data_IF_575607075151
#
_entry.id   IF_575607075151
#
_cell.length_a   1.000
_cell.length_b   1.000
_cell.length_c   1.000
_cell.angle_alpha   90.00
_cell.angle_beta   90.00
_cell.angle_gamma   90.00
#
_symmetry.space_group_name_H-M   'P 1'
#
loop_
_entity.id
_entity.type
_entity.pdbx_description
1 polymer ?
#
# COMPACT_ATOMS: atom_id res chain seq x y z
N UNK A 1 2.31 39.84 -17.57
CA UNK A 1 2.77 39.49 -16.31
C UNK A 1 1.73 38.04 -15.64
N UNK A 2 2.41 37.57 -15.18
CA UNK A 2 1.71 36.19 -14.78
C UNK A 2 2.07 36.44 -13.30
N UNK A 3 1.33 36.11 -12.39
CA UNK A 3 0.81 36.00 -10.97
C UNK A 3 0.79 34.43 -10.78
N UNK A 4 1.54 33.46 -9.87
CA UNK A 4 1.93 32.27 -9.70
C UNK A 4 0.36 32.38 -8.42
N UNK A 5 -0.86 31.42 -8.89
CA UNK A 5 -1.73 31.47 -7.39
C UNK A 5 -1.17 30.62 -6.89
N UNK A 6 -1.00 31.55 -5.21
CA UNK A 6 -0.11 30.68 -4.03
C UNK A 6 -0.48 29.37 -3.76
N UNK A 7 -1.72 29.07 -4.01
CA UNK A 7 -2.30 27.93 -3.87
C UNK A 7 -3.33 27.16 -5.16
N UNK A 8 -3.31 27.02 -6.56
CA UNK A 8 -4.74 26.84 -7.06
C UNK A 8 -5.16 25.51 -7.25
N UNK A 9 -4.71 24.56 -6.62
CA UNK A 9 -5.86 23.31 -6.19
C UNK A 9 -6.63 23.38 -4.70
N UNK A 10 -6.24 23.91 -3.92
CA UNK A 10 -7.32 24.36 -2.66
C UNK A 10 -8.79 24.34 -2.47
N UNK A 11 -9.28 25.01 -3.72
CA UNK A 11 -10.44 25.13 -3.80
C UNK A 11 -11.42 23.86 -4.51
N UNK A 12 -10.28 22.85 -5.11
CA UNK A 12 -11.03 22.00 -5.83
C UNK A 12 -11.13 20.67 -4.78
N UNK A 13 -9.74 20.60 -3.75
CA UNK A 13 -9.93 19.50 -3.07
C UNK A 13 -11.32 19.43 -1.73
N UNK A 14 -11.74 20.03 -1.73
CA UNK A 14 -12.67 20.25 -0.53
C UNK A 14 -14.11 20.62 -0.85
N UNK A 15 -14.44 20.59 -1.85
CA UNK A 15 -15.41 20.91 -2.13
C UNK A 15 -16.73 19.83 -2.47
N UNK A 16 -16.99 19.16 -1.12
CA UNK A 16 -18.37 18.44 -0.93
C UNK A 16 -17.85 16.91 -0.78
N UNK A 17 -18.40 16.52 0.05
CA UNK A 17 -17.76 14.85 0.78
C UNK A 17 -18.68 14.59 -0.48
N UNK A 18 -18.65 14.33 -1.73
CA UNK A 18 -18.94 13.29 -2.76
C UNK A 18 -17.93 12.35 -2.72
N UNK A 19 -18.39 10.87 -2.76
CA UNK A 19 -17.93 9.61 -3.15
C UNK A 19 -16.73 9.72 -4.74
N UNK A 20 -15.66 10.34 -4.76
CA UNK A 20 -15.02 10.33 -5.63
C UNK A 20 -14.87 8.92 -6.14
N UNK A 21 -15.90 8.78 -6.99
CA UNK A 21 -15.65 7.19 -8.05
C UNK A 21 -14.46 7.74 -9.03
N UNK A 22 -13.12 7.21 -8.56
CA UNK A 22 -12.01 7.48 -10.09
C UNK A 22 -12.04 6.18 -10.75
N UNK A 23 -12.60 6.91 -11.83
CA UNK A 23 -12.23 5.93 -13.48
C UNK A 23 -10.57 5.18 -13.27
N UNK A 24 -10.19 4.12 -13.06
CA UNK A 24 -8.95 3.76 -13.41
C UNK A 24 -8.84 4.08 -14.70
N UNK A 25 -7.48 4.67 -14.90
CA UNK A 25 -6.66 5.02 -16.51
C UNK A 25 -6.56 3.62 -16.07
N UNK A 26 -6.88 2.43 -16.98
CA UNK A 26 -6.58 1.46 -17.61
C UNK A 26 -5.20 1.45 -18.03
N UNK A 27 -3.98 0.82 -17.14
CA UNK A 27 -3.00 0.85 -17.70
C UNK A 27 -2.80 -0.40 -18.70
N UNK A 28 -2.95 -0.26 -20.05
CA UNK A 28 -2.94 -1.34 -20.69
C UNK A 28 -2.75 -2.61 -20.19
N UNK A 29 -3.63 -3.44 -19.76
CA UNK A 29 -3.56 -4.58 -19.09
C UNK A 29 -2.23 -5.72 -18.83
N UNK A 30 -1.77 -5.49 -20.57
CA UNK A 30 -0.76 -6.25 -21.59
C UNK A 30 0.94 -5.62 -20.88
N UNK A 31 0.90 -4.17 -20.31
CA UNK A 31 2.46 -3.55 -20.09
C UNK A 31 2.53 -3.73 -18.61
N UNK A 32 1.63 -3.94 -17.90
CA UNK A 32 1.44 -4.42 -16.50
C UNK A 32 1.59 -5.80 -16.27
N UNK A 33 1.13 -7.03 -16.98
CA UNK A 33 1.81 -8.17 -16.93
C UNK A 33 3.27 -8.41 -16.91
N UNK A 34 3.66 -7.72 -17.86
CA UNK A 34 5.27 -7.72 -17.95
C UNK A 34 6.24 -7.51 -16.88
N UNK A 35 5.48 -6.36 -16.18
CA UNK A 35 6.48 -6.12 -15.27
C UNK A 35 6.36 -7.37 -14.00
N UNK A 36 5.07 -8.20 -13.92
CA UNK A 36 5.45 -9.19 -13.14
C UNK A 36 6.11 -10.36 -13.33
N UNK A 37 6.97 -9.97 -14.91
CA UNK A 37 7.69 -11.29 -15.59
C UNK A 37 9.25 -10.47 -15.00
N UNK A 38 9.76 -9.86 -14.29
CA UNK A 38 11.07 -8.91 -13.07
C UNK A 38 11.17 -10.58 -12.58
N UNK A 39 12.52 -11.17 -13.25
CA UNK A 39 13.24 -12.33 -12.51
C UNK A 39 13.06 -12.65 -11.32
N UNK A 40 13.37 -13.07 -10.47
CA UNK A 40 13.70 -13.35 -9.22
C UNK A 40 15.14 -13.93 -8.65
N UNK A 41 15.73 -12.61 -8.48
CA UNK A 41 17.66 -13.50 -8.39
C UNK A 41 17.63 -14.74 -7.87
N UNK A 42 18.39 -15.44 -8.10
CA UNK A 42 17.95 -16.92 -7.59
C UNK A 42 19.78 -16.64 -6.80
N UNK A 43 19.35 -15.69 -5.23
CA UNK A 43 20.90 -16.27 -4.48
C UNK A 43 20.26 -17.25 -3.67
N UNK A 44 21.40 -17.30 -2.52
CA UNK A 44 21.61 -19.17 -1.77
C UNK A 44 21.13 -18.29 -0.51
N UNK A 45 20.05 -17.09 -0.11
CA UNK A 45 19.79 -16.21 0.37
C UNK A 45 18.44 -15.30 0.21
N UNK A 46 17.63 -15.16 0.94
CA UNK A 46 16.84 -14.17 0.61
C UNK A 46 17.07 -12.46 0.21
N UNK A 47 17.55 -12.05 -0.94
CA UNK A 47 18.36 -10.77 -1.03
C UNK A 47 17.30 -10.00 -0.88
N UNK A 48 17.85 -8.39 -0.36
CA UNK A 48 16.90 -7.36 -0.18
C UNK A 48 16.26 -6.81 -1.75
N UNK A 49 16.63 -7.49 -2.57
CA UNK A 49 16.02 -6.90 -3.87
C UNK A 49 14.92 -7.88 -4.33
N UNK A 50 14.96 -8.98 -3.79
CA UNK A 50 13.83 -9.72 -3.56
C UNK A 50 12.53 -9.39 -2.88
N UNK A 51 12.78 -9.04 -1.35
CA UNK A 51 11.99 -8.50 -0.85
C UNK A 51 11.58 -6.78 -1.12
N UNK A 52 12.28 -5.89 -1.89
CA UNK A 52 12.03 -4.85 -2.51
C UNK A 52 11.04 -5.34 -3.83
N UNK A 53 10.94 -6.09 -4.39
CA UNK A 53 10.80 -6.63 -5.32
C UNK A 53 9.01 -6.96 -4.86
N UNK A 54 9.42 -7.83 -3.85
CA UNK A 54 7.63 -8.25 -3.56
C UNK A 54 6.44 -7.06 -2.94
N UNK A 55 7.47 -6.23 -2.19
CA UNK A 55 6.86 -4.98 -1.44
C UNK A 55 6.24 -4.12 -2.61
N UNK A 56 7.24 -3.77 -3.66
CA UNK A 56 6.77 -3.64 -5.03
C UNK A 56 5.53 -3.42 -5.35
N UNK A 57 5.69 -4.94 -5.54
CA UNK A 57 4.40 -5.91 -6.24
C UNK A 57 3.31 -5.40 -5.48
N UNK A 58 3.41 -6.13 -4.22
CA UNK A 58 2.12 -5.69 -3.58
C UNK A 58 1.75 -4.37 -3.64
N UNK A 59 2.18 -3.50 -3.53
CA UNK A 59 1.99 -2.12 -3.24
C UNK A 59 1.83 -1.40 -4.82
N UNK A 60 1.17 -1.97 -5.76
CA UNK A 60 1.00 -2.15 -7.28
C UNK A 60 -0.46 -3.21 -7.25
N UNK A 61 -0.38 -3.96 -6.86
CA UNK A 61 -1.66 -4.83 -6.73
C UNK A 61 -2.66 -4.41 -6.05
N UNK A 62 -2.21 -3.90 -5.12
CA UNK A 62 -3.08 -3.37 -3.95
C UNK A 62 -3.20 -1.96 -3.69
N UNK A 63 -4.20 -1.42 -5.33
CA UNK A 63 -4.05 -0.21 -5.69
C UNK A 63 -3.24 0.67 -5.72
N UNK A 64 -1.99 0.37 -5.74
CA UNK A 64 -0.73 1.67 -5.28
C UNK A 64 -1.02 1.92 -3.58
N UNK A 65 -0.92 1.81 -3.04
CA UNK A 65 -1.16 1.51 -1.86
C UNK A 65 0.11 2.27 -1.43
N UNK A 66 0.27 2.74 -0.27
CA UNK A 66 1.54 3.63 -0.06
C UNK A 66 2.53 2.52 1.06
N UNK A 67 3.70 2.53 0.85
CA UNK A 67 4.58 1.42 1.60
C UNK A 67 4.71 1.78 3.23
N UNK A 68 4.11 3.11 4.04
CA UNK A 68 4.08 3.28 5.41
C UNK A 68 2.54 1.91 5.87
N UNK A 69 1.59 1.92 5.14
CA UNK A 69 0.18 1.24 5.02
C UNK A 69 0.74 -0.36 5.08
N UNK A 70 1.38 -0.69 4.31
CA UNK A 70 1.93 -1.83 3.80
C UNK A 70 3.06 -2.25 5.02
N UNK A 71 4.04 -1.44 5.29
CA UNK A 71 4.41 -1.79 6.75
C UNK A 71 4.07 -1.74 7.91
N UNK A 72 2.86 -1.11 8.43
CA UNK A 72 1.99 -1.34 9.67
C UNK A 72 0.76 -2.22 9.39
N UNK A 73 0.82 -3.02 8.07
CA UNK A 73 -0.10 -4.28 8.19
C UNK A 73 -0.18 -5.17 9.14
N UNK A 74 -1.11 -5.24 10.10
CA UNK A 74 -1.92 -6.69 10.84
C UNK A 74 -2.14 -7.87 10.44
N UNK A 75 -1.68 -8.95 10.80
CA UNK A 75 -2.26 -10.34 10.02
C UNK A 75 -4.19 -10.01 10.14
N UNK A 76 -4.54 -9.38 11.46
CA UNK A 76 -5.68 -9.48 11.91
C UNK A 76 -6.48 -8.18 10.88
N UNK A 77 -5.84 -7.34 9.90
CA UNK A 77 -6.83 -6.79 9.11
C UNK A 77 -6.84 -7.46 7.96
N UNK A 78 -6.08 -8.54 7.60
CA UNK A 78 -6.64 -9.63 6.14
C UNK A 78 -8.17 -10.44 7.05
N UNK A 79 -9.37 -9.59 6.42
CA UNK A 79 -10.85 -10.17 6.42
C UNK A 79 -11.24 -10.78 5.28
N UNK A 80 -11.34 -12.31 5.37
CA UNK A 80 -11.00 -13.15 4.52
C UNK A 80 -10.34 -12.45 2.60
N UNK A 81 -10.97 -12.16 2.08
CA UNK A 81 -11.19 -12.25 0.47
C UNK A 81 -10.48 -10.23 0.66
N UNK A 82 -10.66 -9.38 1.80
CA UNK A 82 -10.53 -8.03 1.89
C UNK A 82 -9.18 -7.80 2.89
N UNK A 83 -8.40 -6.56 2.93
CA UNK A 83 -7.89 -5.71 3.32
C UNK A 83 -8.37 -4.68 3.82
N UNK A 84 -8.69 -4.73 5.22
CA UNK A 84 -9.46 -3.42 6.14
C UNK A 84 -8.45 -2.31 7.08
N UNK A 85 -8.25 -1.17 7.03
CA UNK A 85 -7.13 -0.55 7.14
C UNK A 85 -8.34 0.86 7.50
N UNK A 86 -7.29 1.69 8.47
CA UNK A 86 -7.61 3.05 8.84
C UNK A 86 -6.37 3.96 7.90
N UNK A 87 -6.62 4.77 6.66
CA UNK A 87 -5.67 5.40 6.40
C UNK A 87 -5.14 6.98 6.92
N UNK A 88 -4.04 6.85 7.20
CA UNK A 88 -4.15 8.31 7.92
C UNK A 88 -3.12 8.96 7.36
N UNK A 89 -3.64 10.02 6.68
CA UNK A 89 -2.56 10.98 5.27
C UNK A 89 -2.75 12.29 5.63
N UNK A 90 -1.25 12.80 5.61
CA UNK A 90 -1.00 14.05 6.70
C UNK A 90 -1.18 15.28 6.19
N UNK A 91 -1.41 15.78 7.72
CA UNK A 91 -1.86 17.21 7.96
C UNK A 91 -3.26 17.63 8.03
N UNK A 92 -4.20 17.28 7.66
CA UNK A 92 -5.38 17.05 7.84
C UNK A 92 -6.28 16.03 7.89
N UNK A 93 -6.48 15.59 9.67
CA UNK A 93 -7.36 14.64 9.94
C UNK A 93 -8.18 14.06 9.74
N UNK A 94 -8.39 13.87 8.11
CA UNK A 94 -9.48 12.89 7.56
C UNK A 94 -8.70 11.48 7.70
N UNK A 95 -9.02 11.09 8.56
CA UNK A 95 -9.44 9.56 9.32
C UNK A 95 -10.72 8.82 8.17
N UNK A 96 -9.65 8.11 7.38
CA UNK A 96 -10.72 7.22 6.49
C UNK A 96 -10.89 5.81 6.13
N UNK A 97 -11.43 5.14 6.90
CA UNK A 97 -11.50 3.72 6.96
C UNK A 97 -11.57 2.75 5.37
N UNK A 98 -10.92 2.28 4.90
CA UNK A 98 -10.39 1.58 3.32
C UNK A 98 -10.73 -0.18 3.52
N UNK A 99 -11.54 -0.10 2.74
CA UNK A 99 -11.50 -1.63 2.54
C UNK A 99 -11.10 -2.07 0.94
N UNK A 100 -9.84 -2.52 0.43
CA UNK A 100 -9.42 -3.36 -0.56
C UNK A 100 -9.56 -4.99 -0.87
N UNK A 101 -10.17 -4.81 -1.88
CA UNK A 101 -10.36 -6.58 -2.74
C UNK A 101 -8.87 -6.90 -2.56
N UNK A 102 -7.79 -8.07 -1.63
CA UNK A 102 -6.86 -8.34 -2.16
C UNK A 102 -6.88 -9.75 -3.10
N UNK A 103 -6.57 -9.29 -4.43
CA UNK A 103 -6.29 -9.83 -5.60
C UNK A 103 -5.66 -11.20 -5.36
N UNK A 104 -5.44 -12.44 -6.10
CA UNK A 104 -4.77 -13.78 -6.16
C UNK A 104 -3.44 -13.44 -6.00
N UNK A 105 -2.60 -13.10 -6.65
CA UNK A 105 -1.15 -12.46 -6.55
C UNK A 105 -0.46 -11.69 -5.14
N UNK A 106 -1.74 -10.65 -4.89
CA UNK A 106 -1.11 -10.14 -3.53
C UNK A 106 -1.82 -11.29 -2.08
N UNK A 107 -2.25 -12.29 -2.57
CA UNK A 107 -2.42 -13.52 -1.69
C UNK A 107 -1.29 -13.97 -1.19
N UNK A 108 -0.81 -14.40 -2.59
CA UNK A 108 0.78 -15.29 -2.49
C UNK A 108 1.84 -14.35 -1.95
N UNK A 109 2.03 -13.23 -2.22
CA UNK A 109 2.86 -12.23 -0.95
C UNK A 109 2.44 -11.96 0.05
N UNK A 110 1.21 -11.96 0.52
CA UNK A 110 0.76 -11.98 1.76
C UNK A 110 1.21 -12.99 2.82
N UNK A 111 0.73 -14.35 1.92
CA UNK A 111 1.36 -15.94 2.83
C UNK A 111 2.46 -16.24 2.79
N UNK A 112 3.17 -15.84 2.00
CA UNK A 112 4.62 -15.73 2.13
C UNK A 112 5.32 -14.98 2.87
N UNK A 113 4.85 -13.75 3.82
CA UNK A 113 5.29 -12.99 4.96
C UNK A 113 4.59 -13.11 6.45
N UNK A 114 3.39 -13.26 5.58
CA UNK A 114 2.09 -14.35 6.74
C UNK A 114 2.89 -14.95 8.31
N UNK A 115 2.99 -14.10 9.29
CA UNK A 115 3.06 -15.18 10.46
C UNK A 115 2.77 -14.39 11.70
N UNK A 116 2.09 -15.33 12.33
CA UNK A 116 0.69 -15.37 13.73
C UNK A 116 1.59 -14.75 14.84
N UNK A 117 2.52 -15.30 15.23
CA UNK A 117 3.63 -14.76 15.77
C UNK A 117 4.24 -12.92 16.04
N UNK A 118 4.15 -12.71 14.46
CA UNK A 118 4.56 -11.30 14.60
C UNK A 118 3.29 -9.97 14.20
N UNK A 119 3.42 -9.12 15.13
CA UNK A 119 2.34 -7.94 15.20
C UNK A 119 2.60 -7.60 13.48
N UNK A 120 3.20 -7.46 12.35
CA UNK A 120 2.90 -7.38 11.61
C UNK A 120 2.93 -8.06 10.05
N UNK A 121 2.49 -8.05 8.95
CA UNK A 121 2.58 -8.73 8.15
C UNK A 121 3.95 -8.65 7.21
N UNK A 122 4.33 -7.87 6.79
CA UNK A 122 5.61 -7.61 6.36
C UNK A 122 7.16 -7.40 7.31
N UNK A 123 7.99 -8.11 7.09
CA UNK A 123 9.44 -7.53 8.34
C UNK A 123 9.83 -6.67 7.74
N UNK A 124 9.63 -5.43 8.19
CA UNK A 124 9.97 -4.33 8.04
C UNK A 124 9.75 -3.27 9.25
N UNK A 125 8.98 -3.56 10.07
CA UNK A 125 8.90 -2.93 11.94
C UNK A 125 9.26 -4.30 12.78
N UNK A 126 9.56 -4.15 14.22
CA UNK A 126 9.82 -4.90 14.99
C UNK A 126 8.41 -5.13 15.33
N UNK A 127 8.33 -6.08 16.18
CA UNK A 127 7.26 -6.47 17.08
C UNK A 127 6.93 -5.47 18.28
N UNK A 128 5.96 -4.87 18.60
CA UNK A 128 5.87 -3.45 19.04
C UNK A 128 6.40 -2.20 19.19
N UNK A 129 6.38 -2.15 17.44
CA UNK A 129 6.92 -0.94 17.25
C UNK A 129 5.66 0.24 17.40
N UNK A 130 6.25 1.07 17.75
CA UNK A 130 5.03 2.46 18.23
C UNK A 130 5.35 3.79 17.71
N UNK A 131 4.74 3.71 16.84
CA UNK A 131 4.84 5.00 16.18
C UNK A 131 5.10 7.00 16.60
N UNK A 132 4.34 6.71 17.67
CA UNK A 132 4.27 7.80 18.60
C UNK A 132 5.45 7.62 19.46
N UNK A 133 5.34 6.71 20.32
CA UNK A 133 6.39 6.50 21.32
C UNK A 133 8.24 6.37 20.70
N UNK A 134 8.70 7.06 20.38
CA UNK A 134 9.90 6.71 19.48
C UNK A 134 10.92 8.06 20.72
N UNK A 135 11.46 6.90 21.41
CA UNK A 135 12.84 7.10 22.32
C UNK A 135 14.16 6.95 21.00
#
# INVERSE_FOLDING_TARGET
DYTAIKTPFKKALFKGGNLIETDNKDLELYQAQDFFKLPYVKYNGTSYRNYALDFWRFCFLMRGINFVEMAVMKPNDVKGEYFEFTREKLKSRVVTKQRIKIVPEAREIINKYLNKSNDYVFPILDNGFDKDNNE
#
